data_IF_620018604061
#
_entry.id   IF_620018604061
#
_cell.length_a   1.000
_cell.length_b   1.000
_cell.length_c   1.000
_cell.angle_alpha   90.00
_cell.angle_beta   90.00
_cell.angle_gamma   90.00
#
_symmetry.space_group_name_H-M   'P 1'
#
loop_
_entity.id
_entity.type
_entity.pdbx_description
1 polymer ?
#
# COMPACT_ATOMS: atom_id res chain seq x y z
N UNK A 1 -14.66 11.50 -6.85
CA UNK A 1 -13.07 11.52 -7.85
C UNK A 1 -12.71 10.28 -8.49
N UNK A 2 -11.69 10.25 -9.46
CA UNK A 2 -11.52 9.21 -10.57
C UNK A 2 -10.62 8.65 -9.85
N UNK A 3 -10.45 7.02 -9.69
CA UNK A 3 -9.78 6.24 -9.31
C UNK A 3 -8.86 5.41 -10.32
N UNK A 4 -9.01 5.07 -11.22
CA UNK A 4 -8.84 4.04 -12.30
C UNK A 4 -7.85 4.61 -13.44
N UNK A 5 -7.20 4.01 -13.52
CA UNK A 5 -6.28 4.41 -15.50
C UNK A 5 -7.64 5.18 -16.39
N UNK A 6 -7.20 5.14 -17.37
CA UNK A 6 -8.06 5.64 -18.75
C UNK A 6 -8.17 4.94 -19.80
N UNK A 7 -7.57 3.56 -19.35
CA UNK A 7 -7.57 2.24 -21.24
C UNK A 7 -9.26 1.99 -20.78
N UNK A 8 -9.66 1.72 -22.21
CA UNK A 8 -10.88 1.79 -22.88
C UNK A 8 -11.33 0.20 -23.02
N UNK A 9 -12.60 0.32 -22.23
CA UNK A 9 -13.34 -0.96 -22.26
C UNK A 9 -14.81 -0.78 -22.68
N UNK A 10 -14.65 -0.74 -23.74
CA UNK A 10 -16.20 -0.05 -24.69
C UNK A 10 -17.16 1.04 -23.78
N UNK A 11 -17.96 1.05 -23.22
CA UNK A 11 -18.83 2.30 -22.63
C UNK A 11 -17.98 2.40 -21.22
N UNK A 12 -16.90 1.34 -20.76
CA UNK A 12 -16.16 1.62 -19.47
C UNK A 12 -14.80 2.05 -19.62
N UNK A 13 -14.49 2.71 -18.87
CA UNK A 13 -13.25 3.04 -18.78
C UNK A 13 -12.22 3.14 -17.50
N UNK A 14 -11.07 2.42 -17.46
CA UNK A 14 -9.69 2.15 -16.55
C UNK A 14 -9.73 1.00 -15.78
N UNK A 15 -8.45 0.84 -15.24
CA UNK A 15 -8.52 -0.30 -14.77
C UNK A 15 -7.99 0.01 -13.45
N UNK A 16 -8.24 -0.66 -11.71
CA UNK A 16 -8.01 -0.12 -10.94
C UNK A 16 -6.47 -0.61 -10.96
N UNK A 17 -5.37 -0.20 -10.69
CA UNK A 17 -3.87 -0.11 -10.97
C UNK A 17 -3.39 -1.09 -9.69
N UNK A 18 -3.82 -0.59 -8.39
CA UNK A 18 -3.59 -1.92 -7.24
C UNK A 18 -4.94 -2.41 -6.77
N UNK A 19 -5.02 -3.60 -8.17
CA UNK A 19 -5.46 -5.04 -7.93
C UNK A 19 -5.08 -5.45 -9.56
N UNK A 20 -4.52 -4.67 -10.45
CA UNK A 20 -3.71 -5.24 -11.06
C UNK A 20 -2.74 -6.25 -11.50
N UNK A 21 -1.25 -6.27 -10.09
CA UNK A 21 -0.66 -7.25 -9.76
C UNK A 21 -0.79 -8.58 -10.01
N UNK A 22 0.53 -9.40 -9.95
CA UNK A 22 0.36 -10.20 -10.47
C UNK A 22 0.15 -11.22 -9.41
N UNK A 23 0.24 -10.71 -7.99
CA UNK A 23 0.63 -11.90 -6.97
C UNK A 23 -1.20 -11.56 -6.62
N UNK A 24 -1.63 -13.31 -6.32
CA UNK A 24 -3.08 -13.92 -6.27
C UNK A 24 -4.01 -12.77 -6.97
N UNK A 25 -3.37 -12.53 -8.18
CA UNK A 25 -4.90 -11.74 -8.89
C UNK A 25 -5.97 -12.26 -8.95
N UNK A 26 -6.77 -11.43 -8.83
CA UNK A 26 -8.17 -11.16 -8.70
C UNK A 26 -8.84 -12.06 -8.17
N UNK A 27 -8.66 -12.56 -6.56
CA UNK A 27 -9.03 -13.87 -5.54
C UNK A 27 -10.19 -12.87 -4.94
N UNK A 28 -9.86 -11.79 -4.83
CA UNK A 28 -10.71 -11.38 -3.50
C UNK A 28 -10.77 -9.73 -3.50
N UNK A 29 -11.92 -9.21 -3.05
CA UNK A 29 -11.89 -7.52 -3.00
C UNK A 29 -11.40 -6.91 -4.28
N UNK A 30 -11.69 -7.61 -5.57
CA UNK A 30 -11.34 -7.22 -6.90
C UNK A 30 -12.89 -7.83 -7.73
N UNK A 31 -13.02 -6.69 -9.14
CA UNK A 31 -14.26 -7.10 -9.69
C UNK A 31 -13.67 -7.18 -11.06
N UNK A 32 -14.26 -8.50 -11.62
CA UNK A 32 -13.99 -8.56 -13.26
C UNK A 32 -14.71 -7.79 -14.02
N UNK A 33 -15.55 -6.96 -13.44
CA UNK A 33 -16.19 -6.17 -14.19
C UNK A 33 -15.54 -4.73 -14.68
N UNK A 34 -15.36 -4.40 -15.93
CA UNK A 34 -14.90 -2.99 -16.63
C UNK A 34 -15.47 -1.94 -15.94
N UNK A 35 -16.96 -1.89 -15.81
CA UNK A 35 -17.18 -0.70 -14.90
C UNK A 35 -17.30 -0.79 -13.49
N UNK A 36 -17.15 -0.99 -13.12
CA UNK A 36 -16.66 -1.25 -11.51
C UNK A 36 -15.55 -0.69 -11.05
N UNK A 37 -15.42 0.23 -9.96
CA UNK A 37 -14.43 1.46 -9.22
C UNK A 37 -13.15 0.21 -9.38
N UNK A 38 -13.30 -1.10 -8.54
CA UNK A 38 -12.15 -1.62 -8.13
C UNK A 38 -12.51 -2.96 -9.17
N UNK A 39 -11.90 -2.68 -10.92
CA UNK A 39 -11.64 -3.39 -11.77
C UNK A 39 -10.32 -3.79 -11.55
N UNK A 40 -9.74 -4.97 -11.44
CA UNK A 40 -8.66 -5.53 -11.87
C UNK A 40 -7.92 -5.72 -13.16
N UNK A 41 -8.11 -5.55 -14.41
CA UNK A 41 -8.18 -5.43 -15.90
C UNK A 41 -8.53 -6.85 -16.28
N UNK A 42 -8.19 -7.36 -17.75
CA UNK A 42 -8.35 -8.17 -18.72
C UNK A 42 -7.14 -9.70 -18.16
N UNK A 43 -6.52 -8.95 -17.44
CA UNK A 43 -5.44 -9.85 -16.87
C UNK A 43 -4.45 -9.11 -16.18
N UNK A 44 -3.69 -10.23 -15.05
CA UNK A 44 -2.80 -9.84 -14.60
C UNK A 44 -1.77 -8.82 -15.16
N UNK A 45 -0.99 -7.98 -14.35
CA UNK A 45 -0.37 -6.91 -15.23
C UNK A 45 -0.74 -6.30 -16.75
N UNK A 46 -2.21 -6.00 -17.37
CA UNK A 46 -2.27 -5.53 -18.37
C UNK A 46 -2.14 -4.40 -18.60
N UNK A 47 -2.13 -3.48 -17.68
CA UNK A 47 -1.58 -2.29 -17.56
C UNK A 47 -0.53 -1.82 -18.22
N UNK A 48 -0.10 -0.71 -18.24
CA UNK A 48 1.39 0.01 -18.71
C UNK A 48 1.69 0.15 -17.64
N UNK A 49 1.24 0.98 -16.69
CA UNK A 49 1.63 1.90 -15.72
C UNK A 49 1.97 0.40 -14.67
N UNK A 50 1.25 -0.96 -14.52
CA UNK A 50 1.27 -1.49 -13.97
C UNK A 50 2.76 -2.54 -13.84
N UNK A 51 3.04 -2.79 -15.71
CA UNK A 51 4.11 -3.42 -16.17
C UNK A 51 5.12 -2.59 -16.14
N UNK A 52 5.17 -1.76 -16.13
CA UNK A 52 6.69 -0.84 -15.95
C UNK A 52 6.49 -0.31 -14.47
N UNK A 53 6.38 -0.37 -13.53
CA UNK A 53 6.85 -0.29 -12.17
C UNK A 53 7.10 -1.85 -11.93
N UNK A 54 6.45 -2.86 -12.45
CA UNK A 54 7.04 -4.43 -11.97
C UNK A 54 8.33 -4.74 -12.63
N UNK A 55 8.82 -3.97 -13.77
CA UNK A 55 9.90 -3.94 -14.25
C UNK A 55 11.09 -3.14 -13.57
N UNK A 56 10.58 -2.27 -13.77
CA UNK A 56 11.16 -1.12 -12.22
C UNK A 56 11.77 -1.62 -11.40
N UNK A 57 11.28 -2.42 -10.50
CA UNK A 57 11.20 -2.59 -9.44
C UNK A 57 12.07 -3.80 -8.91
N UNK A 58 11.64 -4.84 -9.92
CA UNK A 58 12.29 -6.42 -10.29
C UNK A 58 13.65 -6.43 -10.59
N UNK A 59 14.19 -5.06 -11.74
CA UNK A 59 15.40 -5.02 -11.93
C UNK A 59 16.26 -4.33 -10.42
N UNK A 60 15.38 -3.83 -9.64
CA UNK A 60 16.56 -3.08 -8.67
C UNK A 60 16.40 -4.06 -7.70
N UNK A 61 15.20 -4.65 -7.47
CA UNK A 61 15.45 -5.90 -6.30
C UNK A 61 16.32 -6.54 -6.47
N UNK A 62 16.81 -7.25 -7.88
CA UNK A 62 17.42 -8.58 -8.77
C UNK A 62 19.20 -7.29 -8.48
N UNK A 63 19.26 -6.42 -8.31
CA UNK A 63 20.58 -5.32 -8.10
C UNK A 63 20.62 -4.98 -6.70
N UNK A 64 20.36 -6.05 -5.84
CA UNK A 64 19.97 -5.87 -4.27
C UNK A 64 19.76 -4.73 -3.90
N UNK A 65 19.07 -3.44 -4.73
CA UNK A 65 19.37 -2.15 -4.27
C UNK A 65 17.63 -1.97 -3.31
N UNK A 66 16.78 -2.73 -3.25
CA UNK A 66 15.45 -2.35 -2.61
C UNK A 66 15.48 -3.21 -1.64
N UNK A 67 15.18 -2.98 -0.09
CA UNK A 67 14.93 -3.70 1.01
C UNK A 67 13.47 -3.67 0.87
N UNK A 68 13.01 -2.39 1.33
CA UNK A 68 12.14 -2.00 1.47
C UNK A 68 10.98 -1.29 0.44
N UNK A 69 9.54 -1.50 0.67
CA UNK A 69 8.62 -1.25 -0.52
C UNK A 69 7.44 -0.23 0.66
N UNK A 70 6.85 0.73 0.34
CA UNK A 70 6.13 1.56 1.26
C UNK A 70 5.18 2.80 -0.30
N UNK A 71 4.22 1.77 0.31
CA UNK A 71 2.84 2.86 -0.69
C UNK A 71 2.45 3.38 0.12
N UNK A 72 1.97 4.86 -0.22
CA UNK A 72 0.86 5.75 0.50
C UNK A 72 0.14 5.79 -0.86
N UNK A 73 -1.54 5.78 0.28
CA UNK A 73 -2.98 6.40 -0.33
C UNK A 73 -3.40 6.98 0.80
N UNK A 74 -4.61 7.33 0.55
CA UNK A 74 -5.52 8.02 1.44
C UNK A 74 -6.41 7.57 1.24
N UNK A 75 -8.11 7.78 2.34
CA UNK A 75 -7.71 7.86 3.27
C UNK A 75 -7.85 6.71 4.73
N UNK A 76 -7.83 7.30 5.92
CA UNK A 76 -8.16 6.46 7.17
C UNK A 76 -7.14 6.28 8.34
N UNK A 77 -6.12 6.68 7.99
CA UNK A 77 -5.52 6.60 9.25
C UNK A 77 -4.68 5.36 9.36
N UNK A 78 -4.39 4.60 8.42
CA UNK A 78 -3.77 2.75 8.60
C UNK A 78 -2.43 3.03 8.23
N UNK A 79 -1.65 2.35 9.21
CA UNK A 79 -0.18 1.99 8.45
C UNK A 79 0.11 0.40 8.62
N UNK A 80 -0.21 -0.30 7.13
CA UNK A 80 -0.43 -1.85 7.45
C UNK A 80 -0.08 -3.03 6.56
N UNK A 81 0.64 -3.95 6.65
CA UNK A 81 1.82 -4.91 6.06
C UNK A 81 0.86 -5.90 5.41
N UNK A 82 1.56 -6.80 4.74
CA UNK A 82 0.69 -7.85 3.40
C UNK A 82 0.40 -9.29 5.04
N UNK A 83 -0.48 -10.10 4.53
CA UNK A 83 -1.30 -9.65 3.09
C UNK A 83 -2.67 -9.18 3.31
N UNK A 84 -2.61 -8.70 1.91
CA UNK A 84 -4.64 -8.33 1.82
C UNK A 84 -5.71 -9.45 1.40
N UNK A 85 -4.82 -10.02 0.57
CA UNK A 85 -5.29 -11.42 -0.39
C UNK A 85 -5.47 -12.26 0.93
N UNK A 86 -5.33 -12.88 2.23
CA UNK A 86 -5.24 -13.62 2.95
C UNK A 86 -5.06 -13.18 4.46
N UNK A 87 -6.10 -14.06 5.18
CA UNK A 87 -5.47 -13.77 6.90
C UNK A 87 -4.18 -14.38 6.91
N UNK A 88 -3.41 -15.28 6.08
CA UNK A 88 -2.45 -16.10 6.33
C UNK A 88 -1.26 -15.09 6.57
N UNK A 89 -0.35 -14.98 8.07
CA UNK A 89 0.92 -14.38 8.09
C UNK A 89 2.08 -14.39 7.38
N UNK A 90 2.91 -13.61 7.36
CA UNK A 90 4.15 -13.51 6.62
C UNK A 90 4.91 -14.21 7.52
N UNK A 91 5.67 -14.80 6.73
CA UNK A 91 7.04 -15.27 7.43
C UNK A 91 7.52 -14.40 8.88
N UNK A 92 7.61 -13.23 8.76
CA UNK A 92 8.27 -11.73 9.56
C UNK A 92 7.25 -11.54 10.09
N UNK A 93 6.28 -12.02 10.21
CA UNK A 93 4.53 -10.70 10.51
C UNK A 93 5.22 -10.27 11.94
N UNK A 94 5.73 -10.53 13.66
CA UNK A 94 6.35 -10.05 14.18
C UNK A 94 6.93 -9.02 14.20
N UNK A 95 8.02 -8.91 13.41
CA UNK A 95 9.06 -7.33 13.33
C UNK A 95 7.90 -7.11 12.38
N UNK A 96 6.93 -6.94 11.62
CA UNK A 96 6.63 -5.76 10.62
C UNK A 96 5.54 -5.32 11.56
N UNK A 97 4.44 -6.23 12.25
CA UNK A 97 3.20 -5.67 13.43
C UNK A 97 3.69 -5.01 14.20
N UNK A 98 5.32 -4.93 14.85
CA UNK A 98 5.80 -4.24 15.78
C UNK A 98 6.76 -2.78 15.28
N UNK A 99 6.86 -2.84 14.22
CA UNK A 99 7.54 -1.82 13.25
C UNK A 99 6.56 -1.11 13.15
N UNK A 100 5.46 -1.09 12.14
CA UNK A 100 4.35 -0.63 11.86
C UNK A 100 3.63 -0.04 13.33
N UNK A 101 3.69 -0.84 14.96
CA UNK A 101 3.02 -0.06 15.79
C UNK A 101 4.10 0.79 16.34
N UNK A 102 5.57 0.92 16.13
CA UNK A 102 6.11 2.07 16.77
C UNK A 102 6.42 3.04 15.25
N UNK A 103 6.15 3.01 14.06
CA UNK A 103 6.08 3.65 13.35
C UNK A 103 4.01 4.68 13.49
N UNK A 104 3.33 4.08 13.76
CA UNK A 104 1.94 4.87 14.42
C UNK A 104 2.42 5.56 15.91
N UNK A 105 2.89 4.82 16.60
CA UNK A 105 3.43 5.76 17.95
C UNK A 105 3.87 7.03 17.07
N UNK A 106 4.95 6.95 16.39
CA UNK A 106 5.66 8.15 16.04
C UNK A 106 4.77 9.27 15.39
N UNK A 107 4.04 8.68 14.68
CA UNK A 107 3.20 10.28 14.24
C UNK A 107 2.27 10.70 15.11
N UNK A 108 1.76 9.88 16.04
CA UNK A 108 1.28 10.34 17.58
C UNK A 108 1.62 11.32 18.52
N UNK A 109 3.35 10.99 18.47
CA UNK A 109 4.10 11.71 18.95
C UNK A 109 4.79 13.21 18.45
N UNK A 110 4.32 13.15 17.02
CA UNK A 110 4.82 14.29 16.01
C UNK A 110 3.31 14.80 15.74
N UNK A 111 2.27 14.94 15.41
CA UNK A 111 1.22 15.32 15.32
C UNK A 111 -0.12 15.01 15.76
N UNK A 112 0.09 14.28 17.15
CA UNK A 112 -1.16 13.71 18.21
C UNK A 112 -2.19 12.81 17.25
N UNK A 113 -1.92 12.52 15.75
CA UNK A 113 -2.89 11.78 15.14
C UNK A 113 -2.43 10.35 15.43
N UNK A 114 -3.64 9.60 15.40
CA UNK A 114 -4.32 8.18 15.74
C UNK A 114 -4.10 6.95 14.76
N UNK A 115 -3.35 6.31 14.25
CA UNK A 115 -3.08 5.74 12.97
C UNK A 115 -2.70 3.81 13.76
N UNK A 116 -3.73 3.16 13.33
CA UNK A 116 -4.13 1.62 13.22
C UNK A 116 -2.68 1.09 12.57
N UNK A 117 -2.25 0.11 13.18
CA UNK A 117 -1.59 -0.74 12.35
C UNK A 117 -1.73 -2.02 12.50
N UNK A 118 -1.67 -2.84 11.45
CA UNK A 118 -2.00 -4.24 11.59
C UNK A 118 -2.01 -4.72 9.95
N UNK A 119 -2.47 -6.19 9.58
CA UNK A 119 -2.21 -6.85 8.36
C UNK A 119 -3.24 -6.31 7.79
N UNK A 120 -3.37 -5.86 6.24
CA UNK A 120 -4.23 -5.22 5.28
C UNK A 120 -5.59 -6.12 5.76
N UNK A 121 -5.73 -7.49 5.32
CA UNK A 121 -6.79 -7.91 5.60
C UNK A 121 -7.24 -8.04 6.88
N UNK A 122 -6.92 -7.56 7.63
CA UNK A 122 -7.77 -7.21 9.55
C UNK A 122 -8.19 -6.08 9.33
N UNK A 123 -7.57 -5.51 8.72
CA UNK A 123 -7.40 -3.80 9.21
C UNK A 123 -8.15 -3.26 8.92
N UNK A 124 -8.25 -3.30 7.27
CA UNK A 124 -9.04 -2.63 6.41
C UNK A 124 -10.08 -3.41 5.91
N UNK A 125 -9.96 -4.09 4.96
CA UNK A 125 -11.06 -5.21 3.84
C UNK A 125 -9.93 -6.12 3.29
N UNK A 126 -10.44 -7.44 2.92
CA UNK A 126 -9.83 -8.46 1.90
C UNK A 126 -9.60 -7.86 0.75
N UNK A 127 -8.55 -7.84 0.03
CA UNK A 127 -8.21 -7.22 -1.63
C UNK A 127 -6.84 -7.48 -1.85
N UNK A 128 -7.16 -8.45 -3.22
CA UNK A 128 -5.65 -8.96 -3.86
C UNK A 128 -5.63 -8.38 -5.03
N UNK A 129 -4.35 -8.78 -5.70
CA UNK A 129 -3.71 -7.95 -7.29
C UNK A 129 -3.13 -6.47 -6.37
N UNK A 130 -3.05 -6.31 -5.32
CA UNK A 130 -2.22 -5.09 -4.86
C UNK A 130 -0.79 -4.92 -4.68
N UNK A 131 -0.32 -3.82 -4.99
CA UNK A 131 1.56 -3.81 -5.16
C UNK A 131 2.30 -4.37 -4.09
N UNK A 132 1.94 -4.09 -2.81
CA UNK A 132 2.23 -4.68 -1.35
C UNK A 132 2.23 -6.22 -1.12
N UNK A 133 1.46 -6.77 -1.81
CA UNK A 133 1.28 -7.98 -1.56
C UNK A 133 2.27 -8.54 -2.86
N UNK A 134 2.19 -8.24 -3.94
CA UNK A 134 3.21 -8.87 -5.02
C UNK A 134 4.52 -8.58 -4.72
N UNK A 135 4.74 -7.26 -3.88
CA UNK A 135 5.93 -6.40 -3.34
C UNK A 135 6.72 -7.87 -2.48
N UNK A 136 5.65 -8.06 -1.51
CA UNK A 136 6.46 -8.97 -0.39
C UNK A 136 6.51 -10.21 -1.02
N UNK A 137 5.65 -10.67 -1.67
CA UNK A 137 4.78 -12.61 -1.76
C UNK A 137 5.58 -12.61 -2.73
N UNK A 138 5.67 -11.74 -3.86
CA UNK A 138 7.12 -12.78 -5.47
C UNK A 138 8.29 -12.14 -5.08
N UNK A 139 8.34 -10.70 -4.79
CA UNK A 139 9.81 -10.08 -5.15
C UNK A 139 10.60 -10.51 -3.59
N UNK A 140 10.32 -10.96 -2.86
CA UNK A 140 10.31 -11.14 -1.09
C UNK A 140 10.98 -10.11 -0.83
N UNK A 141 10.68 -8.64 -1.09
CA UNK A 141 11.15 -7.85 0.41
C UNK A 141 10.64 -7.57 0.98
N UNK A 142 11.47 -7.97 2.54
CA UNK A 142 11.07 -8.19 3.57
C UNK A 142 10.12 -7.20 4.84
N UNK A 143 10.72 -5.95 4.14
CA UNK A 143 10.11 -4.31 4.87
C UNK A 143 8.76 -3.74 3.74
N UNK A 144 7.74 -4.61 4.03
CA UNK A 144 6.78 -4.10 3.25
C UNK A 144 5.03 -3.46 4.02
N UNK A 145 5.12 -2.19 3.43
CA UNK A 145 4.01 -1.72 3.83
C UNK A 145 3.53 -0.33 3.55
N UNK A 146 1.61 -0.18 3.51
CA UNK A 146 0.86 0.68 3.09
C UNK A 146 0.35 1.56 3.78
N UNK A 147 0.58 2.38 3.75
CA UNK A 147 -0.33 4.05 4.37
C UNK A 147 -1.73 4.34 3.84
N UNK A 148 -2.77 4.36 5.08
CA UNK A 148 -3.92 5.27 4.63
C UNK A 148 -3.55 6.81 5.15
N UNK A 149 -3.22 7.17 4.25
CA UNK A 149 -2.75 8.75 5.46
C UNK A 149 -4.39 9.47 5.47
N UNK A 150 -4.06 10.57 6.46
CA UNK A 150 -5.07 11.56 6.81
C UNK A 150 -6.07 12.08 6.21
N UNK A 151 -7.37 11.83 6.05
CA UNK A 151 -8.58 12.21 5.91
C UNK A 151 -8.67 13.75 6.17
N UNK A 152 -9.74 14.64 6.10
CA UNK A 152 -10.10 15.72 6.08
C UNK A 152 -10.89 15.38 7.66
N UNK A 153 -11.48 16.34 8.32
CA UNK A 153 -11.98 16.14 9.57
C UNK A 153 -13.32 16.60 9.64
N UNK A 154 -13.40 17.62 8.66
CA UNK A 154 -15.02 18.05 8.65
C UNK A 154 -15.46 18.31 7.26
N UNK A 155 -15.36 17.17 6.43
CA UNK A 155 -15.48 17.20 4.92
C UNK A 155 -15.92 15.91 4.64
N UNK A 156 -17.27 15.72 3.83
CA UNK A 156 -18.29 14.70 3.36
C UNK A 156 -17.11 14.24 2.45
N UNK A 157 -16.32 14.74 1.54
CA UNK A 157 -15.55 14.40 0.55
C UNK A 157 -14.57 13.72 1.52
N UNK A 158 -14.30 12.41 2.13
CA UNK A 158 -13.26 12.65 2.98
C UNK A 158 -12.18 12.16 2.00
N UNK A 159 -11.92 12.31 0.36
CA UNK A 159 -10.52 12.51 -0.37
C UNK A 159 -10.25 13.69 -0.33
N UNK A 160 -11.12 14.55 0.12
CA UNK A 160 -10.83 16.07 -0.48
C UNK A 160 -9.61 17.11 1.07
N UNK A 161 -8.40 17.00 1.14
CA UNK A 161 -7.71 17.43 2.26
C UNK A 161 -7.31 18.67 1.42
N UNK A 162 -7.49 19.99 2.84
CA UNK A 162 -7.29 21.44 2.75
C UNK A 162 -5.61 20.99 2.09
N UNK A 163 -4.89 22.33 1.81
CA UNK A 163 -4.01 22.62 1.30
C UNK A 163 -3.29 23.09 2.37
N UNK A 164 -3.89 23.82 3.24
CA UNK A 164 -2.94 23.39 4.58
C UNK A 164 -2.55 21.98 5.44
N UNK A 165 -3.24 20.90 5.36
CA UNK A 165 -2.70 19.55 5.97
C UNK A 165 -1.64 19.02 5.12
N UNK A 166 -1.23 19.68 3.93
CA UNK A 166 -0.14 19.05 2.80
C UNK A 166 0.97 18.99 3.73
N UNK A 167 1.93 19.60 4.66
CA UNK A 167 3.22 19.77 5.60
C UNK A 167 2.51 19.27 6.75
N UNK A 168 1.57 19.11 7.47
CA UNK A 168 1.50 18.46 8.63
C UNK A 168 1.77 16.75 8.32
N UNK A 169 0.78 16.59 6.92
CA UNK A 169 1.08 15.20 6.68
C UNK A 169 2.22 14.69 6.24
N UNK A 170 2.81 15.34 5.29
CA UNK A 170 4.21 15.12 5.15
C UNK A 170 4.97 15.28 6.52
N UNK A 171 5.11 15.53 6.96
CA UNK A 171 6.07 15.75 8.28
C UNK A 171 5.43 14.35 9.15
N UNK A 172 4.20 14.55 9.58
CA UNK A 172 3.89 12.58 10.30
C UNK A 172 4.90 11.43 9.53
N UNK A 173 4.23 11.74 8.12
CA UNK A 173 4.23 10.54 7.32
C UNK A 173 5.72 9.87 7.17
N UNK A 174 6.53 11.30 6.92
CA UNK A 174 8.25 11.08 6.64
C UNK A 174 8.70 10.87 8.46
N UNK A 175 8.56 11.27 9.31
CA UNK A 175 8.52 10.38 10.46
C UNK A 175 8.56 9.32 11.15
N UNK A 176 7.34 9.01 10.59
CA UNK A 176 6.78 7.62 10.37
C UNK A 176 7.71 6.69 9.58
N UNK A 177 7.87 6.52 8.61
CA UNK A 177 8.89 6.15 7.39
C UNK A 177 10.34 5.94 8.08
N UNK A 178 10.88 6.86 8.44
CA UNK A 178 12.06 6.72 8.71
C UNK A 178 11.85 5.97 10.08
N UNK A 179 10.99 6.19 10.61
CA UNK A 179 11.42 5.01 12.42
C UNK A 179 11.02 3.24 11.32
N UNK A 180 10.30 3.45 10.41
CA UNK A 180 10.17 1.91 9.68
C UNK A 180 11.40 1.50 9.34
N UNK A 181 12.44 2.18 8.72
CA UNK A 181 13.74 2.22 8.34
C UNK A 181 14.62 1.93 9.34
N UNK A 182 14.94 2.59 10.57
CA UNK A 182 15.77 2.37 11.33
C UNK A 182 15.53 1.24 12.10
N UNK A 183 14.15 0.69 12.33
CA UNK A 183 13.86 -0.29 12.82
C UNK A 183 13.96 -1.62 12.45
N UNK A 184 13.74 -1.91 10.97
CA UNK A 184 14.17 -2.31 10.34
C UNK A 184 16.05 -2.84 10.25
N UNK A 185 16.69 -1.92 10.26
CA UNK A 185 18.02 -1.97 10.30
C UNK A 185 18.29 -2.34 11.50
N UNK A 186 18.19 -2.48 12.85
CA UNK A 186 18.20 -2.82 13.89
C UNK A 186 17.85 -4.11 14.02
N UNK A 187 16.99 -4.66 12.73
CA UNK A 187 16.74 -6.23 13.45
C UNK A 187 17.46 -6.68 12.03
N UNK A 188 18.44 -6.34 11.21
CA UNK A 188 19.45 -6.62 10.33
C UNK A 188 18.71 -6.97 9.03
N UNK A 189 17.69 -6.15 8.59
CA UNK A 189 17.01 -6.25 7.05
C UNK A 189 18.07 -5.83 6.08
N UNK A 190 18.80 -4.71 6.80
CA UNK A 190 20.05 -4.09 5.54
C UNK A 190 21.09 -4.58 5.60
N UNK A 191 21.23 -5.48 5.76
CA UNK A 191 22.81 -6.10 5.99
C UNK A 191 23.24 -6.99 4.93
#
# INVERSE_FOLDING_TARGET
>A
MWRKNRASFGICRGVDLNRNFPFHWNVTGASGDPCRYDYSGPSAASELETRWMIEFIKFHVEMERIRTFISLHSYSQMIMFPYGHSAERVDNYHDLADIGRLAAKKIREVSGRIYKSGSIYETIYPSSGGSKDWAHGELKIPITFSYELRGPADSEDLFILSAKEIEPTAVEAFASIQTIVREAGKRGYYQ
#
